data_IF_099947597503
#
_entry.id   IF_099947597503
#
_cell.length_a   1.000
_cell.length_b   1.000
_cell.length_c   1.000
_cell.angle_alpha   90.00
_cell.angle_beta   90.00
_cell.angle_gamma   90.00
#
_symmetry.space_group_name_H-M   'P 1'
#
loop_
_entity.id
_entity.type
_entity.pdbx_description
1 polymer ?
#
# COMPACT_ATOMS: atom_id res chain seq x y z
N UNK A 1 -0.94 23.09 -39.28
CA UNK A 1 -0.11 22.86 -38.53
C UNK A 1 -1.41 23.38 -37.29
N UNK A 2 -2.08 22.43 -36.47
CA UNK A 2 -2.77 22.43 -35.64
C UNK A 2 -2.28 23.03 -33.72
N UNK A 3 -2.62 23.62 -33.46
CA UNK A 3 -2.26 23.72 -31.96
C UNK A 3 -2.18 23.03 -31.14
N UNK A 4 -1.46 22.79 -29.93
CA UNK A 4 -2.12 22.33 -28.94
C UNK A 4 -3.33 22.08 -27.92
N UNK A 5 -4.08 23.75 -28.15
CA UNK A 5 -5.52 23.96 -27.99
C UNK A 5 -6.54 23.29 -28.73
N UNK A 6 -6.48 23.48 -30.15
CA UNK A 6 -7.34 23.13 -31.14
C UNK A 6 -7.69 21.29 -30.32
N UNK A 7 -6.66 20.33 -30.38
CA UNK A 7 -6.61 19.17 -29.36
C UNK A 7 -7.06 19.20 -28.20
N UNK A 8 -6.72 20.27 -27.52
CA UNK A 8 -7.44 20.10 -26.08
C UNK A 8 -9.28 20.08 -26.23
N UNK A 9 -9.13 21.47 -27.19
CA UNK A 9 -10.96 21.50 -27.53
C UNK A 9 -11.94 20.28 -27.98
N UNK A 10 -10.99 19.69 -29.28
CA UNK A 10 -11.60 18.74 -29.61
C UNK A 10 -11.94 16.97 -28.50
N UNK A 11 -11.07 17.49 -27.92
CA UNK A 11 -11.23 16.27 -26.38
C UNK A 11 -12.31 16.24 -25.48
N UNK A 12 -12.51 18.12 -24.95
CA UNK A 12 -13.59 18.45 -24.06
C UNK A 12 -14.75 18.01 -25.06
N UNK A 13 -14.97 18.54 -26.49
CA UNK A 13 -16.57 18.32 -26.72
C UNK A 13 -16.82 16.66 -26.81
N UNK A 14 -15.90 15.69 -27.15
CA UNK A 14 -15.87 14.35 -27.38
C UNK A 14 -16.10 13.78 -25.84
N UNK A 15 -16.04 14.81 -24.95
CA UNK A 15 -16.14 13.91 -22.94
C UNK A 15 -17.92 14.70 -22.86
N UNK A 16 -18.28 15.27 -23.51
CA UNK A 16 -19.93 16.16 -23.41
C UNK A 16 -20.89 15.13 -24.11
N UNK A 17 -20.20 15.07 -25.37
CA UNK A 17 -21.15 13.88 -26.18
C UNK A 17 -21.44 12.29 -25.98
N UNK A 18 -20.69 12.07 -24.36
CA UNK A 18 -20.35 11.00 -24.09
C UNK A 18 -20.92 10.58 -22.31
N UNK A 19 -21.37 12.10 -21.89
CA UNK A 19 -22.33 12.04 -21.18
C UNK A 19 -23.66 12.32 -21.01
N UNK A 20 -23.88 12.97 -22.41
CA UNK A 20 -25.37 13.53 -22.77
C UNK A 20 -25.82 11.87 -23.06
N UNK A 21 -25.39 10.74 -23.33
CA UNK A 21 -25.48 9.75 -23.99
C UNK A 21 -26.22 9.23 -22.86
N UNK A 22 -25.11 8.97 -21.67
CA UNK A 22 -25.58 8.47 -20.11
C UNK A 22 -26.75 8.96 -19.35
N UNK A 23 -27.40 9.80 -19.68
CA UNK A 23 -28.62 10.41 -19.11
C UNK A 23 -29.60 10.09 -19.71
N UNK A 24 -29.87 9.55 -20.67
CA UNK A 24 -30.51 9.03 -21.44
C UNK A 24 -31.53 7.50 -21.17
N UNK A 25 -31.58 6.70 -20.22
CA UNK A 25 -32.21 5.77 -19.91
C UNK A 25 -33.27 5.88 -18.77
N UNK A 26 -34.27 5.17 -19.39
CA UNK A 26 -35.58 5.77 -17.91
C UNK A 26 -35.71 4.56 -17.31
N UNK A 27 -35.91 4.56 -16.21
CA UNK A 27 -36.82 4.17 -15.34
C UNK A 27 -37.68 3.57 -16.17
N UNK A 28 -37.91 2.08 -15.69
CA UNK A 28 -39.03 1.30 -15.48
C UNK A 28 -39.84 0.40 -14.57
N UNK A 29 -40.72 0.04 -14.20
CA UNK A 29 -41.57 -0.43 -12.82
C UNK A 29 -42.10 -2.00 -13.97
N UNK A 30 -42.31 -2.83 -11.98
CA UNK A 30 -43.34 -3.57 -12.19
C UNK A 30 -42.83 -5.43 -12.89
N UNK A 31 -43.27 -6.02 -11.32
CA UNK A 31 -44.28 -7.06 -11.27
C UNK A 31 -43.91 -8.19 -10.40
N UNK A 32 -44.87 -7.86 -9.24
CA UNK A 32 -45.19 -9.50 -8.68
C UNK A 32 -47.08 -10.00 -9.09
N UNK A 33 -47.07 -11.31 -8.68
CA UNK A 33 -47.77 -11.54 -7.68
C UNK A 33 -47.75 -12.66 -7.17
N UNK A 34 -48.04 -12.93 -5.64
CA UNK A 34 -49.17 -14.31 -5.46
C UNK A 34 -48.06 -15.28 -4.56
N UNK A 35 -48.29 -15.36 -3.48
CA UNK A 35 -48.57 -15.99 -2.11
C UNK A 35 -48.70 -17.59 -2.36
N UNK A 36 -48.72 -17.72 -0.95
CA UNK A 36 -49.39 -19.09 -0.58
C UNK A 36 -48.76 -19.47 1.11
N UNK A 37 -49.75 -19.19 2.00
CA UNK A 37 -49.45 -19.25 3.10
C UNK A 37 -49.67 -20.82 3.82
N UNK A 38 -49.17 -20.98 4.97
CA UNK A 38 -49.39 -21.82 5.95
C UNK A 38 -48.82 -21.28 7.20
N UNK A 39 -49.64 -21.69 8.22
CA UNK A 39 -49.36 -20.94 9.71
C UNK A 39 -48.42 -22.36 10.43
N UNK A 40 -48.16 -21.80 11.82
CA UNK A 40 -47.94 -22.74 12.90
C UNK A 40 -46.34 -22.67 13.07
N UNK A 41 -45.80 -22.44 14.74
CA UNK A 41 -46.22 -22.16 15.68
C UNK A 41 -44.82 -21.73 16.62
N UNK A 42 -44.81 -20.67 17.18
CA UNK A 42 -43.63 -20.69 18.60
C UNK A 42 -42.06 -20.63 19.00
N UNK A 43 -41.45 -19.76 18.61
CA UNK A 43 -40.29 -19.20 19.50
C UNK A 43 -39.86 -20.14 20.79
N UNK A 44 -38.46 -20.93 20.40
CA UNK A 44 -37.90 -19.77 21.81
C UNK A 44 -36.53 -19.01 21.11
N UNK A 45 -36.08 -17.74 21.59
CA UNK A 45 -35.42 -16.63 21.36
C UNK A 45 -33.88 -17.30 21.22
N UNK A 46 -33.21 -16.67 20.16
CA UNK A 46 -31.53 -17.37 20.16
C UNK A 46 -31.05 -15.96 20.53
N UNK A 47 -30.48 -16.25 21.91
CA UNK A 47 -29.62 -15.37 22.71
C UNK A 47 -28.50 -15.08 21.71
N UNK A 48 -28.73 -13.72 21.12
CA UNK A 48 -27.76 -12.76 20.55
C UNK A 48 -26.68 -12.60 22.00
N UNK A 49 -25.60 -13.74 21.48
CA UNK A 49 -24.04 -13.91 22.52
C UNK A 49 -23.40 -12.71 21.54
N UNK A 50 -23.50 -11.37 22.73
CA UNK A 50 -22.71 -10.02 22.75
C UNK A 50 -21.16 -10.70 22.83
N UNK A 51 -20.63 -11.53 22.01
CA UNK A 51 -19.08 -11.58 22.08
C UNK A 51 -18.44 -11.28 20.93
N UNK A 52 -18.44 -10.17 20.51
CA UNK A 52 -17.59 -9.80 19.46
C UNK A 52 -16.97 -8.59 19.69
N UNK A 53 -16.03 -8.34 21.02
CA UNK A 53 -14.83 -7.37 20.94
C UNK A 53 -13.91 -8.02 21.59
N UNK A 54 -13.18 -8.89 21.59
CA UNK A 54 -11.31 -9.06 22.25
C UNK A 54 -10.49 -10.21 21.28
N UNK A 55 -10.95 -10.53 20.19
CA UNK A 55 -10.20 -11.43 19.51
C UNK A 55 -9.22 -10.98 18.47
N UNK A 56 -8.94 -9.58 17.53
CA UNK A 56 -8.05 -8.71 16.78
C UNK A 56 -7.08 -8.48 17.02
N UNK A 57 -6.88 -7.91 18.43
CA UNK A 57 -5.09 -7.58 18.67
C UNK A 57 -4.24 -8.84 18.94
N UNK A 58 -4.40 -9.98 18.86
CA UNK A 58 -3.40 -11.05 19.14
C UNK A 58 -2.93 -11.30 17.33
N UNK A 59 -3.52 -11.27 17.15
CA UNK A 59 -3.49 -11.88 15.64
C UNK A 59 -2.36 -11.16 14.72
N UNK A 60 -2.55 -9.62 14.86
CA UNK A 60 -1.71 -8.85 14.25
C UNK A 60 0.12 -8.75 14.36
N UNK A 61 -0.25 -8.60 15.98
CA UNK A 61 1.23 -9.00 16.40
C UNK A 61 1.93 -10.38 16.25
N UNK A 62 1.57 -11.18 16.03
CA UNK A 62 1.83 -12.58 15.47
C UNK A 62 2.83 -12.15 13.96
N UNK A 63 1.60 -11.81 12.93
CA UNK A 63 1.94 -11.53 11.45
C UNK A 63 3.01 -10.10 11.10
N UNK A 64 2.71 -9.21 12.12
CA UNK A 64 3.96 -7.99 12.19
C UNK A 64 5.68 -8.66 12.95
N UNK A 65 5.23 -9.77 13.52
CA UNK A 65 6.37 -10.78 14.37
C UNK A 65 7.05 -11.79 12.86
N UNK A 66 6.29 -12.20 12.33
CA UNK A 66 6.70 -13.03 11.49
C UNK A 66 7.06 -12.24 10.16
N UNK A 67 6.46 -10.84 9.72
CA UNK A 67 7.21 -10.74 9.18
C UNK A 67 8.48 -9.88 9.05
N UNK A 68 8.74 -9.18 10.41
CA UNK A 68 9.98 -8.77 10.98
C UNK A 68 11.02 -9.88 10.77
N UNK A 69 10.82 -10.80 10.90
CA UNK A 69 11.95 -12.26 11.43
C UNK A 69 12.08 -12.61 9.63
N UNK A 70 10.93 -12.25 8.72
CA UNK A 70 11.23 -12.50 6.84
C UNK A 70 12.56 -11.41 6.79
N UNK A 71 12.19 -10.46 7.23
CA UNK A 71 12.45 -9.31 6.76
C UNK A 71 14.27 -9.37 7.11
N UNK A 72 14.55 -9.42 8.56
CA UNK A 72 15.91 -9.94 8.66
C UNK A 72 16.38 -11.04 7.89
N UNK A 73 16.05 -12.15 7.69
CA UNK A 73 16.86 -12.96 7.08
C UNK A 73 16.92 -12.95 5.33
N UNK A 74 16.05 -12.00 5.28
CA UNK A 74 16.16 -11.15 3.27
C UNK A 74 17.57 -10.32 3.61
N UNK A 75 17.48 -9.23 5.08
CA UNK A 75 18.31 -8.23 5.32
C UNK A 75 20.23 -8.84 5.02
N UNK A 76 20.59 -9.58 5.62
CA UNK A 76 20.99 -10.81 5.87
C UNK A 76 21.80 -11.15 4.59
N UNK A 77 20.54 -12.18 4.00
CA UNK A 77 20.94 -12.67 2.37
C UNK A 77 21.30 -12.11 1.48
N UNK A 78 20.24 -10.89 1.14
CA UNK A 78 20.40 -9.59 0.18
C UNK A 78 22.29 -9.13 0.81
N UNK A 79 22.52 -9.24 1.52
CA UNK A 79 23.90 -8.05 2.21
C UNK A 79 23.29 -6.70 2.53
N UNK A 80 22.07 -6.39 2.91
CA UNK A 80 21.91 -4.99 2.74
C UNK A 80 22.44 -4.00 3.81
N UNK A 81 23.31 -5.16 4.88
CA UNK A 81 23.92 -4.43 5.81
C UNK A 81 25.40 -3.94 5.47
N UNK A 82 25.60 -3.89 4.09
CA UNK A 82 26.80 -3.52 3.94
C UNK A 82 27.19 -2.32 4.04
N UNK A 83 25.11 -1.18 3.74
CA UNK A 83 24.84 -0.24 3.24
C UNK A 83 24.46 0.58 4.12
N UNK A 84 23.62 -0.76 5.16
CA UNK A 84 23.14 -0.15 6.19
C UNK A 84 23.37 -1.36 7.67
N UNK A 85 23.94 -0.89 8.19
CA UNK A 85 24.85 -2.38 9.16
C UNK A 85 23.66 -2.33 10.32
N UNK A 86 23.23 -1.66 10.94
CA UNK A 86 22.04 -2.08 12.08
C UNK A 86 20.73 -2.31 11.22
N UNK A 87 20.16 -3.48 11.38
CA UNK A 87 19.35 -3.84 11.03
C UNK A 87 17.33 -2.95 11.20
N UNK A 88 17.95 -2.14 11.93
CA UNK A 88 16.18 -1.17 12.11
C UNK A 88 16.57 0.22 11.40
N UNK A 89 17.80 0.69 11.08
CA UNK A 89 18.13 1.76 10.01
C UNK A 89 17.63 1.38 8.97
N UNK A 90 17.08 0.52 8.26
CA UNK A 90 16.21 0.30 7.36
C UNK A 90 14.93 0.82 7.16
N UNK A 91 14.29 0.68 8.56
CA UNK A 91 12.96 1.43 8.76
C UNK A 91 13.21 3.03 9.31
N UNK A 92 14.28 3.60 9.19
CA UNK A 92 14.38 5.11 9.31
C UNK A 92 14.09 5.73 7.74
N UNK A 93 14.02 5.10 6.73
CA UNK A 93 14.04 5.68 5.64
C UNK A 93 12.71 5.92 5.52
N UNK A 94 12.44 6.73 4.80
CA UNK A 94 11.01 7.12 4.14
C UNK A 94 10.16 6.09 3.74
N UNK A 95 11.21 5.75 2.28
CA UNK A 95 10.42 5.05 1.11
C UNK A 95 11.84 4.08 0.86
N UNK A 96 11.66 2.96 0.15
CA UNK A 96 12.34 2.29 -0.78
C UNK A 96 11.55 1.66 -1.81
N UNK A 97 12.59 1.95 -2.75
CA UNK A 97 12.16 1.76 -4.15
C UNK A 97 13.37 0.48 -4.98
N UNK A 98 12.48 -0.21 -5.74
CA UNK A 98 13.31 -1.55 -6.71
C UNK A 98 13.39 -1.16 -7.94
N UNK A 99 14.57 -0.78 -8.50
CA UNK A 99 14.72 -0.32 -9.69
C UNK A 99 14.76 -1.82 -11.02
N UNK A 100 14.99 -1.36 -11.85
CA UNK A 100 15.21 -2.90 -12.92
C UNK A 100 14.00 -3.86 -12.52
N UNK A 101 12.64 -3.95 -11.87
CA UNK A 101 11.92 -4.78 -11.96
C UNK A 101 10.60 -3.86 -11.44
N UNK A 102 9.22 -4.75 -12.25
CA UNK A 102 8.22 -3.73 -12.04
C UNK A 102 7.61 -4.01 -10.53
N UNK A 103 7.23 -3.18 -10.10
CA UNK A 103 6.46 -3.52 -8.44
C UNK A 103 5.26 -3.39 -8.77
N UNK A 104 4.49 -2.62 -9.88
CA UNK A 104 3.08 -2.26 -9.92
C UNK A 104 1.88 -3.52 -9.92
N UNK A 105 0.94 -3.38 -9.97
CA UNK A 105 0.15 -4.27 -10.28
C UNK A 105 0.34 -4.80 -12.08
N UNK A 106 -0.06 -3.76 -13.04
CA UNK A 106 0.50 -3.57 -13.98
C UNK A 106 1.53 -4.41 -14.79
N UNK A 107 2.65 -5.04 -13.86
CA UNK A 107 4.12 -4.55 -14.55
C UNK A 107 4.59 -5.67 -13.43
N UNK A 108 4.31 -6.43 -12.68
CA UNK A 108 4.56 -6.87 -11.48
C UNK A 108 5.71 -8.36 -11.53
N UNK A 109 6.86 -7.76 -11.49
CA UNK A 109 7.92 -9.08 -11.57
C UNK A 109 8.64 -8.70 -12.50
N UNK A 110 7.74 -8.20 -13.69
CA UNK A 110 8.30 -7.44 -15.29
C UNK A 110 9.82 -7.11 -15.10
N UNK A 111 10.90 -8.04 -15.77
CA UNK A 111 12.36 -7.41 -16.29
C UNK A 111 12.56 -6.11 -16.99
N UNK A 112 12.76 -5.26 -16.55
CA UNK A 112 13.26 -4.08 -17.51
C UNK A 112 14.12 -3.98 -18.34
N UNK A 113 14.48 -4.67 -19.61
CA UNK A 113 15.98 -4.51 -20.47
C UNK A 113 16.82 -3.54 -20.16
N UNK A 114 17.95 -3.89 -20.29
CA UNK A 114 19.08 -2.77 -19.80
C UNK A 114 19.41 -2.28 -19.15
N UNK A 115 18.03 -2.52 -17.54
CA UNK A 115 18.00 -1.93 -16.58
C UNK A 115 19.20 -2.64 -15.45
N UNK A 116 19.98 -2.55 -14.30
CA UNK A 116 20.30 -2.43 -13.12
C UNK A 116 19.40 -2.71 -12.07
N UNK A 117 19.91 -3.79 -11.03
CA UNK A 117 18.16 -4.28 -10.05
C UNK A 117 19.14 -3.38 -8.64
N UNK A 118 18.35 -2.81 -8.15
CA UNK A 118 18.85 -1.92 -7.56
C UNK A 118 17.80 -1.93 -6.12
N UNK A 119 18.21 -2.08 -5.06
CA UNK A 119 16.95 -1.63 -4.33
C UNK A 119 17.98 -0.30 -3.32
N UNK A 120 16.75 0.94 -3.58
CA UNK A 120 17.13 2.28 -3.70
C UNK A 120 16.01 2.81 -2.33
N UNK A 121 16.96 3.35 -0.93
CA UNK A 121 16.19 4.08 0.00
C UNK A 121 15.77 5.38 -0.42
N UNK A 122 14.82 6.17 0.36
CA UNK A 122 14.77 7.30 0.57
C UNK A 122 15.12 7.86 1.70
N UNK A 123 15.53 9.06 1.97
CA UNK A 123 15.87 9.94 3.29
C UNK A 123 15.36 11.27 2.93
N UNK A 124 15.36 11.96 4.40
CA UNK A 124 15.25 13.40 4.33
C UNK A 124 16.24 14.47 4.90
N UNK A 125 17.25 14.50 4.36
CA UNK A 125 18.29 14.94 4.73
C UNK A 125 17.59 16.67 5.07
N UNK A 126 18.23 17.42 6.07
CA UNK A 126 18.06 18.50 6.20
C UNK A 126 18.92 19.16 5.20
N UNK A 127 18.37 20.14 3.66
CA UNK A 127 20.11 20.78 3.29
C UNK A 127 20.41 22.26 4.57
N UNK A 128 21.43 22.61 3.93
CA UNK A 128 22.22 23.72 4.48
C UNK A 128 21.25 25.04 5.45
N UNK A 129 20.14 25.05 4.71
CA UNK A 129 18.97 26.00 4.86
C UNK A 129 17.64 25.47 5.42
N UNK A 130 17.47 24.60 6.23
CA UNK A 130 16.69 23.62 7.40
C UNK A 130 15.68 22.92 5.94
N UNK A 131 15.77 22.94 4.67
CA UNK A 131 15.09 22.77 3.84
C UNK A 131 14.90 21.44 3.58
N UNK A 132 14.40 20.62 4.00
CA UNK A 132 13.78 18.64 3.96
C UNK A 132 14.08 18.27 2.21
N UNK A 133 15.53 18.18 1.76
CA UNK A 133 15.48 17.25 0.60
C UNK A 133 15.80 15.61 0.67
N UNK A 134 14.92 15.44 -0.31
CA UNK A 134 14.78 13.74 -0.70
C UNK A 134 15.92 13.40 -1.32
N UNK A 135 16.97 12.22 -0.63
CA UNK A 135 18.07 11.79 -1.02
C UNK A 135 17.82 10.06 -1.17
N UNK A 136 18.60 10.00 -2.19
CA UNK A 136 18.53 8.43 -3.03
C UNK A 136 19.67 7.91 -2.28
N UNK A 137 19.80 6.62 -1.35
CA UNK A 137 20.75 6.09 -1.16
C UNK A 137 20.57 4.26 -1.60
N UNK A 138 21.75 3.87 -2.43
CA UNK A 138 21.28 2.89 -2.85
C UNK A 138 22.22 1.89 -1.70
N UNK A 139 20.98 0.52 -1.40
CA UNK A 139 21.18 -0.01 -0.16
C UNK A 139 21.97 -1.35 -0.84
N UNK A 140 21.69 -1.77 -2.27
CA UNK A 140 22.44 -3.18 -2.89
C UNK A 140 22.08 -2.75 -4.30
N UNK A 141 22.77 -3.16 -5.04
CA UNK A 141 23.69 -3.47 -6.59
C UNK A 141 23.47 -5.09 -7.27
N UNK A 142 22.83 -5.50 -7.90
CA UNK A 142 22.44 -6.76 -8.05
C UNK A 142 22.87 -7.33 -9.23
N UNK A 143 22.83 -6.65 -9.87
CA UNK A 143 23.69 -6.87 -11.69
C UNK A 143 22.43 -6.30 -12.68
N UNK A 144 22.60 -6.99 -13.69
CA UNK A 144 21.62 -6.45 -14.68
C UNK A 144 20.58 -7.14 -14.58
N UNK A 145 19.33 -6.79 -15.04
CA UNK A 145 18.02 -7.90 -14.51
C UNK A 145 18.28 -8.67 -15.46
N UNK A 146 18.36 -9.03 -16.61
CA UNK A 146 18.38 -10.04 -17.75
C UNK A 146 18.98 -11.26 -17.42
N UNK A 147 20.36 -11.22 -16.85
CA UNK A 147 21.40 -12.28 -15.84
C UNK A 147 21.63 -12.50 -14.89
N UNK A 148 20.16 -12.27 -13.88
CA UNK A 148 20.47 -12.40 -12.64
C UNK A 148 19.58 -13.77 -12.54
N UNK A 149 19.34 -14.43 -11.65
CA UNK A 149 18.76 -15.92 -11.20
C UNK A 149 17.33 -15.37 -10.63
N UNK A 150 16.00 -16.46 -10.69
CA UNK A 150 14.94 -16.00 -10.94
C UNK A 150 14.61 -15.84 -9.21
N UNK A 151 15.36 -16.64 -8.84
CA UNK A 151 15.32 -16.74 -7.02
C UNK A 151 15.62 -15.48 -6.30
N UNK A 152 17.21 -15.15 -6.39
CA UNK A 152 17.34 -13.77 -6.34
C UNK A 152 16.52 -12.51 -6.88
N UNK A 153 15.69 -12.80 -7.59
CA UNK A 153 14.82 -11.29 -7.56
C UNK A 153 14.32 -11.61 -7.35
N UNK A 154 13.05 -12.80 -7.04
CA UNK A 154 12.34 -13.16 -5.98
C UNK A 154 12.33 -12.67 -4.36
N UNK A 155 13.77 -12.78 -4.32
CA UNK A 155 14.15 -12.52 -2.88
C UNK A 155 14.02 -11.15 -2.64
N UNK A 156 14.63 -10.37 -3.86
CA UNK A 156 14.84 -8.61 -3.73
C UNK A 156 13.22 -8.24 -3.90
N UNK A 157 12.72 -8.89 -4.74
CA UNK A 157 11.21 -8.43 -4.73
C UNK A 157 10.64 -8.35 -3.61
N UNK A 158 10.33 -9.69 -2.61
CA UNK A 158 10.27 -9.82 -0.89
C UNK A 158 10.50 -9.04 -0.17
N UNK A 159 11.78 -8.86 -0.14
CA UNK A 159 12.40 -7.89 0.50
C UNK A 159 11.41 -6.28 0.62
N UNK A 160 11.80 -5.82 -0.48
CA UNK A 160 11.23 -4.30 -0.50
C UNK A 160 9.74 -4.37 -0.45
N UNK A 161 8.73 -5.33 -0.49
CA UNK A 161 7.72 -5.57 -0.12
C UNK A 161 7.50 -6.03 1.63
N UNK A 162 8.08 -6.92 1.67
CA UNK A 162 7.84 -7.07 3.20
C UNK A 162 8.42 -5.57 3.90
N UNK A 163 9.56 -4.91 3.43
CA UNK A 163 9.68 -3.72 4.30
C UNK A 163 8.50 -2.75 4.23
N UNK A 164 7.49 -2.61 2.88
CA UNK A 164 6.89 -1.78 2.60
C UNK A 164 5.73 -2.34 3.38
N UNK A 165 5.60 -3.20 3.76
CA UNK A 165 4.08 -3.71 4.72
C UNK A 165 4.57 -3.47 5.96
N UNK A 166 5.80 -4.09 6.73
CA UNK A 166 6.04 -3.30 7.93
C UNK A 166 6.34 -1.53 8.52
N UNK A 167 6.36 -1.21 7.14
CA UNK A 167 6.27 1.04 7.15
C UNK A 167 5.04 1.14 7.05
N UNK A 168 4.25 0.58 6.46
CA UNK A 168 2.55 0.68 6.68
C UNK A 168 1.97 0.43 8.23
N UNK A 169 2.32 -0.45 9.22
CA UNK A 169 1.80 -0.69 10.20
C UNK A 169 2.75 0.38 11.06
N UNK A 170 4.22 1.01 10.87
CA UNK A 170 4.63 1.87 11.52
C UNK A 170 3.74 3.62 11.48
N UNK A 171 3.29 3.55 10.00
CA UNK A 171 2.21 5.04 9.86
C UNK A 171 1.07 4.58 10.18
N UNK A 172 0.70 3.47 10.60
CA UNK A 172 -0.82 3.32 11.56
C UNK A 172 -0.48 3.71 12.45
N UNK A 173 0.39 3.30 13.73
CA UNK A 173 0.73 3.76 14.76
C UNK A 173 1.09 5.00 15.02
N UNK A 174 1.43 5.26 14.35
CA UNK A 174 1.61 6.61 14.33
C UNK A 174 0.52 8.00 14.22
N UNK A 175 -0.41 6.89 13.04
CA UNK A 175 -2.03 8.40 13.39
C UNK A 175 -2.58 7.71 14.26
N UNK A 176 -2.28 6.61 15.07
CA UNK A 176 -3.40 6.48 16.02
C UNK A 176 -2.22 7.14 17.42
N UNK A 177 -1.22 7.29 17.33
CA UNK A 177 -0.60 8.46 18.64
C UNK A 177 -1.30 10.17 18.32
N UNK A 178 -1.37 10.22 16.85
CA UNK A 178 -1.63 11.14 16.65
C UNK A 178 -3.53 11.77 16.49
N UNK A 179 -4.09 10.66 16.73
CA UNK A 179 -5.27 10.85 17.01
C UNK A 179 -5.62 10.45 18.66
N UNK A 180 -4.88 10.11 19.26
CA UNK A 180 -4.97 9.80 20.83
C UNK A 180 -5.00 11.41 21.62
N UNK A 181 -3.79 12.08 20.74
CA UNK A 181 -3.58 13.55 20.97
C UNK A 181 -4.95 14.48 21.27
N UNK A 182 -5.84 13.89 19.90
CA UNK A 182 -6.53 14.77 19.48
C UNK A 182 -7.86 14.89 20.28
N UNK A 183 -8.00 13.46 20.97
CA UNK A 183 -8.99 13.34 21.73
C UNK A 183 -8.42 13.52 23.38
N UNK A 184 -7.92 13.62 23.56
CA UNK A 184 -6.95 14.56 25.02
C UNK A 184 -7.49 15.42 25.16
N UNK A 185 -8.41 16.44 25.75
CA UNK A 185 -8.87 17.76 25.72
C UNK A 185 -7.48 18.78 26.57
N UNK A 186 -6.93 19.55 25.63
CA UNK A 186 -6.23 20.51 26.24
C UNK A 186 -6.34 21.21 27.43
N UNK A 187 -7.66 21.29 27.66
CA UNK A 187 -8.47 22.11 28.89
C UNK A 187 -8.37 21.28 30.17
N UNK A 188 -7.83 20.80 30.67
CA UNK A 188 -7.75 19.88 31.58
C UNK A 188 -5.82 20.22 32.49
N UNK A 189 -5.64 21.11 31.76
CA UNK A 189 -3.98 21.41 32.21
C UNK A 189 -4.65 23.38 32.35
N UNK A 190 -5.01 23.61 33.63
CA UNK A 190 -5.15 24.72 34.05
C UNK A 190 -5.80 24.70 35.23
#
# INVERSE_FOLDING_TARGET
>A
MSSSLDKLRALTSRLEDKLEQKEKLPSDVSSVPSEKESKVENTPKKQIDTQEKKKNESSNDSVRAENILRVKALYEKLKIFEKSPDFDNIFIYKAMNLSGIGLKEEDFGEVRTGKYIQVIAITYEPDKNGKKKAKNISLGYFGKAETLDEGLKNEIIEFVLRWRYEKAFQNLEHYKVLIARVEVPSSTLF
#
